data_IF_459558348611
#
_entry.id   IF_459558348611
#
_cell.length_a   1.000
_cell.length_b   1.000
_cell.length_c   1.000
_cell.angle_alpha   90.00
_cell.angle_beta   90.00
_cell.angle_gamma   90.00
#
_symmetry.space_group_name_H-M   'P 1'
#
loop_
_entity.id
_entity.type
_entity.pdbx_description
1 polymer ?
#
# COMPACT_ATOMS: atom_id res chain seq x y z
N UNK A 1 -19.72 -10.45 -8.06
CA UNK A 1 -19.35 -11.34 -9.30
C UNK A 1 -18.21 -12.14 -9.00
N UNK A 2 -18.64 -13.24 -8.56
CA UNK A 2 -17.30 -14.20 -8.36
C UNK A 2 -16.06 -14.31 -9.44
N UNK A 3 -16.62 -14.22 -10.97
CA UNK A 3 -15.63 -13.93 -11.86
C UNK A 3 -14.74 -12.89 -11.86
N UNK A 4 -15.02 -11.70 -11.43
CA UNK A 4 -14.62 -10.96 -11.33
C UNK A 4 -12.90 -10.72 -10.58
N UNK A 5 -13.35 -11.47 -9.10
CA UNK A 5 -12.17 -11.88 -8.13
C UNK A 5 -11.21 -12.59 -8.85
N UNK A 6 -11.64 -13.65 -9.88
CA UNK A 6 -10.23 -14.29 -10.74
C UNK A 6 -10.12 -13.53 -12.02
N UNK A 7 -10.28 -12.55 -12.36
CA UNK A 7 -10.43 -11.73 -12.96
C UNK A 7 -9.09 -10.65 -12.96
N UNK A 8 -9.02 -10.36 -11.72
CA UNK A 8 -8.30 -9.64 -10.89
C UNK A 8 -6.60 -10.13 -11.07
N UNK A 9 -6.39 -9.98 -12.46
CA UNK A 9 -5.16 -10.07 -12.78
C UNK A 9 -4.12 -8.97 -13.15
N UNK A 10 -3.51 -8.61 -12.66
CA UNK A 10 -2.48 -7.36 -13.71
C UNK A 10 -1.75 -8.24 -14.32
N UNK A 11 -1.38 -7.43 -16.24
CA UNK A 11 -0.09 -7.95 -17.40
C UNK A 11 0.93 -6.92 -16.56
N UNK A 12 2.17 -6.93 -17.01
CA UNK A 12 3.05 -6.08 -16.90
C UNK A 12 3.15 -4.60 -17.37
N UNK A 13 2.04 -4.56 -18.89
CA UNK A 13 1.76 -3.38 -19.10
C UNK A 13 0.57 -2.88 -18.13
N UNK A 14 -0.70 -3.46 -17.58
CA UNK A 14 -1.62 -2.88 -16.87
C UNK A 14 -1.23 -2.57 -15.49
N UNK A 15 -0.37 -2.80 -14.88
CA UNK A 15 0.33 -2.43 -13.52
C UNK A 15 1.59 -1.51 -13.96
N UNK A 16 2.00 -1.26 -14.92
CA UNK A 16 2.65 -0.12 -15.03
C UNK A 16 1.89 1.41 -15.93
N UNK A 17 0.70 0.81 -16.51
CA UNK A 17 -0.77 1.92 -16.95
C UNK A 17 -0.85 2.30 -15.22
N UNK A 18 -1.19 1.64 -14.11
CA UNK A 18 -1.84 2.19 -13.04
C UNK A 18 -1.07 2.99 -12.21
N UNK A 19 0.33 2.36 -12.83
CA UNK A 19 1.58 2.90 -11.51
C UNK A 19 1.32 3.88 -10.95
N UNK A 20 1.50 5.17 -11.62
CA UNK A 20 1.24 6.43 -10.91
C UNK A 20 -0.05 6.61 -10.13
N UNK A 21 -1.13 6.48 -10.88
CA UNK A 21 -2.26 6.12 -9.68
C UNK A 21 -2.14 5.71 -8.36
N UNK A 22 -0.99 4.33 -8.40
CA UNK A 22 -0.96 3.57 -7.53
C UNK A 22 0.09 4.59 -6.43
N UNK A 23 0.81 4.77 -6.89
CA UNK A 23 2.10 5.97 -6.28
C UNK A 23 1.71 6.68 -5.51
N UNK A 24 0.53 7.49 -6.18
CA UNK A 24 -0.51 8.63 -5.78
C UNK A 24 -0.80 8.32 -4.40
N UNK A 25 -1.87 6.82 -4.53
CA UNK A 25 -2.66 6.44 -3.52
C UNK A 25 -1.85 6.02 -2.53
N UNK A 26 -0.85 5.04 -2.56
CA UNK A 26 0.52 5.21 -1.36
C UNK A 26 1.28 6.01 -0.85
N UNK A 27 1.52 7.10 -2.04
CA UNK A 27 1.91 8.47 -0.96
C UNK A 27 1.28 9.15 -0.07
N UNK A 28 -0.25 8.95 -0.13
CA UNK A 28 -1.45 9.77 1.04
C UNK A 28 -1.64 8.72 2.04
N UNK A 29 -1.17 7.59 1.99
CA UNK A 29 -1.58 6.19 3.12
C UNK A 29 -0.25 6.84 3.78
N UNK A 30 1.01 6.93 3.05
CA UNK A 30 2.23 7.92 4.34
C UNK A 30 1.86 8.60 4.95
N UNK A 31 1.03 10.40 4.25
CA UNK A 31 0.73 10.98 4.57
C UNK A 31 -0.19 11.02 5.99
N UNK A 32 -1.01 10.32 5.46
CA UNK A 32 -2.44 9.85 6.72
C UNK A 32 -1.78 9.24 7.81
N UNK A 33 -0.83 8.37 7.71
CA UNK A 33 0.13 7.75 8.78
C UNK A 33 0.85 8.83 9.42
N UNK A 34 1.75 9.94 8.95
CA UNK A 34 2.26 10.93 9.43
C UNK A 34 0.80 11.71 10.37
N UNK A 35 0.04 12.37 9.67
CA UNK A 35 -1.51 12.81 10.38
C UNK A 35 -1.33 12.07 11.74
N UNK A 36 -1.71 10.42 12.12
CA UNK A 36 -1.75 9.88 13.04
C UNK A 36 -0.75 9.95 14.17
N UNK A 37 0.63 9.85 13.62
CA UNK A 37 2.00 10.03 14.64
C UNK A 37 1.61 11.42 15.16
N UNK A 38 1.55 12.39 14.40
CA UNK A 38 1.28 13.67 14.78
C UNK A 38 0.53 13.89 16.05
N UNK A 39 -1.37 13.36 16.02
CA UNK A 39 -1.82 13.64 16.47
C UNK A 39 -1.91 12.69 18.04
N UNK A 40 -1.01 11.77 17.85
CA UNK A 40 -0.63 10.94 18.98
C UNK A 40 0.45 11.66 19.88
N UNK A 41 1.36 12.64 19.50
CA UNK A 41 2.30 13.25 19.50
C UNK A 41 1.65 14.27 20.54
N UNK A 42 0.44 14.90 19.83
CA UNK A 42 -0.20 16.11 20.60
C UNK A 42 -0.96 15.54 21.89
N UNK A 43 -1.19 14.12 21.87
CA UNK A 43 -1.83 13.37 22.78
C UNK A 43 -0.88 14.17 24.03
N UNK A 44 -0.09 12.95 23.77
CA UNK A 44 1.11 12.09 24.99
C UNK A 44 1.75 13.68 25.69
N UNK A 45 1.85 15.04 24.82
CA UNK A 45 2.18 16.33 25.07
C UNK A 45 0.90 16.99 26.12
N UNK A 46 -0.05 16.49 25.63
CA UNK A 46 -1.18 16.95 26.42
C UNK A 46 -0.90 16.25 28.07
N UNK A 47 -0.87 15.14 27.78
CA UNK A 47 -1.31 13.98 28.98
C UNK A 47 -0.03 14.15 30.14
N UNK A 48 1.19 14.71 29.26
CA UNK A 48 2.05 15.31 30.35
C UNK A 48 2.57 16.31 30.82
N UNK A 49 1.78 17.36 30.66
CA UNK A 49 1.50 18.55 31.21
C UNK A 49 0.08 18.49 31.89
N UNK A 50 0.03 20.20 32.19
CA UNK A 50 -1.37 20.34 32.96
C UNK A 50 -2.57 20.59 31.59
N UNK A 51 -2.86 18.93 31.70
CA UNK A 51 -4.31 18.50 30.96
C UNK A 51 -5.61 19.20 31.69
N UNK A 52 -6.74 19.86 30.42
CA UNK A 52 -7.88 19.79 30.90
C UNK A 52 -8.89 19.16 30.14
N UNK A 53 -9.79 18.74 30.41
CA UNK A 53 -10.48 17.59 30.00
C UNK A 53 -11.26 17.63 28.43
N UNK A 54 -11.41 19.10 28.37
CA UNK A 54 -12.28 19.43 26.96
C UNK A 54 -10.78 19.67 25.54
N UNK A 55 -9.65 19.82 26.18
CA UNK A 55 -8.42 19.46 25.42
C UNK A 55 -8.21 18.46 24.75
N UNK A 56 -8.56 17.47 25.95
CA UNK A 56 -8.03 15.72 25.79
C UNK A 56 -9.45 15.54 25.13
N UNK A 57 -10.86 15.45 25.19
CA UNK A 57 -11.18 14.96 24.15
C UNK A 57 -11.52 15.64 23.07
N UNK A 58 -10.95 16.98 22.90
CA UNK A 58 -10.62 17.44 21.28
C UNK A 58 -9.72 16.49 20.08
N UNK A 59 -8.13 16.34 21.19
CA UNK A 59 -7.42 15.99 20.85
C UNK A 59 -7.51 14.14 20.38
N UNK A 60 -8.39 13.89 21.76
CA UNK A 60 -8.76 12.33 21.25
C UNK A 60 -9.07 11.92 19.76
N UNK A 61 -10.77 12.56 19.90
CA UNK A 61 -11.73 13.10 18.57
C UNK A 61 -10.57 13.08 17.35
N UNK A 62 -9.65 13.88 17.37
CA UNK A 62 -8.63 14.41 16.40
C UNK A 62 -8.14 13.17 15.90
N UNK A 63 -6.89 12.25 16.80
CA UNK A 63 -6.80 11.13 16.46
C UNK A 63 -7.99 10.31 16.04
N UNK A 64 -8.41 9.99 16.47
CA UNK A 64 -9.48 8.72 15.90
C UNK A 64 -10.08 9.37 14.79
N UNK A 65 -10.39 10.50 14.36
CA UNK A 65 -10.43 10.54 12.79
C UNK A 65 -9.23 10.68 11.99
N UNK A 66 -8.34 10.69 12.66
CA UNK A 66 -7.25 10.83 11.78
C UNK A 66 -6.86 8.97 11.37
N UNK A 67 -6.86 8.29 12.35
CA UNK A 67 -6.61 6.92 12.55
C UNK A 67 -8.04 6.13 11.10
N UNK A 68 -9.41 6.52 11.08
CA UNK A 68 -10.52 6.56 10.24
C UNK A 68 -9.72 7.09 8.27
N UNK A 69 -9.16 7.69 8.22
CA UNK A 69 -8.70 8.65 7.10
C UNK A 69 -7.21 7.51 6.68
N UNK A 70 -6.75 7.20 7.63
CA UNK A 70 -5.39 6.32 7.27
C UNK A 70 -6.07 5.02 6.79
N UNK A 71 -7.00 4.44 7.77
CA UNK A 71 -7.44 3.18 7.25
C UNK A 71 -8.14 3.07 6.45
N UNK A 72 -8.85 4.21 5.75
CA UNK A 72 -9.78 4.45 4.32
C UNK A 72 -8.56 4.28 2.86
N UNK A 73 -7.80 5.19 3.76
CA UNK A 73 -6.60 5.65 2.30
C UNK A 73 -6.13 3.76 2.40
N UNK A 74 -5.85 2.99 2.98
CA UNK A 74 -5.18 1.80 2.69
C UNK A 74 -6.25 0.93 1.84
N UNK A 75 -7.99 1.49 2.08
CA UNK A 75 -8.77 0.48 1.17
C UNK A 75 -8.86 0.89 0.55
N UNK A 76 -8.77 2.37 0.03
CA UNK A 76 -8.81 2.98 -1.72
C UNK A 76 -7.82 2.39 -2.13
N UNK A 77 -6.27 2.24 -1.74
CA UNK A 77 -5.11 1.41 -2.24
C UNK A 77 -5.52 -0.04 -2.57
N UNK A 78 -5.87 -0.80 -1.73
CA UNK A 78 -6.65 -2.17 -2.38
C UNK A 78 -7.78 -2.43 -2.69
N UNK A 79 -8.75 -1.67 -2.98
CA UNK A 79 -9.41 -1.41 -3.85
C UNK A 79 -9.15 -1.78 -5.67
N UNK A 80 -7.95 -1.72 -5.47
CA UNK A 80 -7.24 -1.24 -7.04
C UNK A 80 -6.97 -2.62 -7.66
N UNK A 81 -7.35 -3.64 -6.44
CA UNK A 81 -6.45 -4.97 -6.55
C UNK A 81 -4.78 -5.39 -5.96
N UNK A 82 -4.43 -4.06 -5.57
CA UNK A 82 -2.99 -4.05 -5.75
C UNK A 82 -3.12 -4.18 -4.12
N UNK A 83 -1.61 -4.96 -3.46
CA UNK A 83 -1.98 -5.40 -2.34
C UNK A 83 -0.66 -4.48 -1.14
N UNK A 84 -0.83 -3.81 0.14
CA UNK A 84 0.26 -3.54 0.53
C UNK A 84 1.17 -4.20 1.59
N UNK A 85 2.20 -5.22 0.88
CA UNK A 85 3.02 -5.73 1.78
C UNK A 85 4.04 -5.25 2.88
N UNK A 86 4.31 -4.00 2.77
CA UNK A 86 5.27 -2.72 4.10
C UNK A 86 5.13 -1.57 3.85
N UNK A 87 4.76 -0.48 4.55
CA UNK A 87 4.46 0.50 4.31
C UNK A 87 5.94 0.98 4.70
N UNK A 88 6.65 1.10 5.91
CA UNK A 88 7.84 1.57 6.01
C UNK A 88 8.54 0.93 5.17
N UNK A 89 8.48 0.26 4.33
CA UNK A 89 9.74 -0.91 3.43
C UNK A 89 9.23 -0.44 2.10
N UNK A 90 7.94 0.32 2.21
CA UNK A 90 7.50 1.05 0.72
C UNK A 90 7.55 0.03 -0.53
N UNK A 91 6.32 -1.51 -0.14
CA UNK A 91 6.20 -2.36 -0.83
C UNK A 91 5.18 -2.75 -1.13
N UNK A 92 4.49 -3.05 -2.64
CA UNK A 92 3.55 -3.26 -2.70
C UNK A 92 3.81 -4.14 -4.07
N UNK A 93 2.49 -5.30 -3.89
CA UNK A 93 2.02 -6.34 -4.63
C UNK A 93 1.07 -6.61 -6.03
N UNK A 94 1.52 -6.62 -7.02
CA UNK A 94 0.18 -6.56 -8.65
C UNK A 94 -0.15 -8.17 -8.32
N UNK A 95 -0.74 -8.57 -8.06
CA UNK A 95 -1.61 -10.03 -8.60
C UNK A 95 -1.22 -10.30 -9.82
N UNK A 96 -0.50 -11.57 -10.38
CA UNK A 96 -0.49 -11.50 -11.73
C UNK A 96 -0.33 -12.64 -11.94
N UNK A 97 0.16 -13.51 -12.87
CA UNK A 97 0.19 -14.92 -13.64
C UNK A 97 1.66 -15.07 -14.37
N UNK A 98 2.03 -16.01 -14.36
CA UNK A 98 3.52 -16.76 -14.98
C UNK A 98 2.58 -17.78 -15.45
N UNK A 99 2.30 -17.98 -16.97
CA UNK A 99 1.83 -19.06 -17.26
C UNK A 99 0.24 -19.39 -16.71
N UNK A 100 0.44 -20.41 -16.08
CA UNK A 100 -0.85 -20.53 -14.94
C UNK A 100 -0.97 -20.42 -13.57
N UNK A 101 0.56 -19.73 -13.34
CA UNK A 101 1.19 -19.82 -11.90
C UNK A 101 0.65 -18.16 -11.31
N UNK A 102 -0.16 -18.45 -10.23
CA UNK A 102 -0.47 -17.10 -9.61
C UNK A 102 1.51 -16.55 -8.83
N UNK A 103 1.44 -15.37 -8.85
CA UNK A 103 2.63 -14.67 -8.67
C UNK A 103 2.41 -13.00 -8.66
N UNK A 104 3.28 -12.52 -8.01
CA UNK A 104 3.37 -11.25 -7.36
C UNK A 104 4.41 -9.88 -8.74
N UNK A 105 4.30 -9.07 -8.92
CA UNK A 105 4.91 -8.02 -9.37
C UNK A 105 5.10 -7.25 -8.22
N UNK A 106 6.02 -6.83 -8.06
CA UNK A 106 6.92 -6.55 -6.88
C UNK A 106 7.20 -4.94 -7.41
N UNK A 107 6.28 -3.88 -6.33
CA UNK A 107 7.13 -2.69 -6.57
C UNK A 107 7.56 -2.00 -5.63
N UNK A 108 8.75 -1.73 -5.58
CA UNK A 108 9.22 -0.80 -4.40
C UNK A 108 9.47 0.68 -4.64
N UNK A 109 9.29 1.14 -3.38
CA UNK A 109 9.30 2.53 -3.26
C UNK A 109 10.37 3.33 -3.94
N UNK A 110 10.61 4.36 -4.96
CA UNK A 110 11.52 4.93 -5.75
C UNK A 110 11.29 4.57 -6.92
N UNK A 111 10.92 3.05 -7.70
CA UNK A 111 11.12 2.34 -8.46
C UNK A 111 9.69 3.12 -9.63
N UNK A 112 10.27 3.42 -11.06
CA UNK A 112 9.66 4.25 -11.95
C UNK A 112 8.66 3.46 -12.65
N UNK A 113 9.32 2.29 -12.61
CA UNK A 113 8.07 0.88 -13.56
C UNK A 113 8.42 -0.50 -12.61
N UNK A 114 7.61 -1.43 -13.27
CA UNK A 114 7.47 -2.49 -12.65
C UNK A 114 8.57 -3.26 -13.39
N UNK A 115 9.28 -3.63 -12.27
CA UNK A 115 10.73 -4.57 -13.14
C UNK A 115 11.06 -5.78 -12.45
N UNK A 116 9.88 -6.37 -11.38
CA UNK A 116 10.62 -7.33 -10.64
C UNK A 116 8.77 -7.85 -10.53
N UNK A 117 9.10 -9.59 -10.04
CA UNK A 117 8.40 -10.55 -9.80
C UNK A 117 9.01 -11.27 -8.72
N UNK A 118 8.44 -12.07 -7.92
CA UNK A 118 7.95 -12.83 -7.18
C UNK A 118 7.03 -13.79 -7.03
N UNK A 119 7.45 -15.35 -6.60
CA UNK A 119 6.35 -16.63 -6.42
C UNK A 119 5.50 -15.96 -5.32
N UNK A 120 4.33 -16.34 -5.58
CA UNK A 120 3.24 -16.52 -4.11
C UNK A 120 3.74 -16.56 -3.04
N UNK A 121 4.36 -17.84 -2.77
CA UNK A 121 5.01 -17.82 -1.47
C UNK A 121 6.44 -17.14 -1.31
N UNK A 122 6.92 -16.64 -1.71
CA UNK A 122 8.18 -15.40 -1.72
C UNK A 122 7.62 -14.21 -1.49
N UNK A 123 8.94 -13.81 -0.39
CA UNK A 123 8.61 -12.38 0.20
C UNK A 123 9.74 -11.69 -0.91
N UNK A 124 9.93 -10.06 -0.99
CA UNK A 124 10.97 -9.45 -1.60
C UNK A 124 12.21 -9.66 -1.31
N UNK A 125 12.44 -10.30 -0.60
CA UNK A 125 14.12 -10.82 -0.93
C UNK A 125 14.16 -11.95 -2.14
N UNK A 126 13.13 -13.06 -2.30
CA UNK A 126 13.11 -13.12 -3.88
C UNK A 126 12.68 -13.36 -4.61
N UNK A 127 12.87 -11.80 -5.00
CA UNK A 127 11.97 -10.92 -6.55
C UNK A 127 13.33 -11.06 -7.13
N UNK A 128 12.87 -11.37 -8.60
CA UNK A 128 13.84 -11.86 -9.70
C UNK A 128 12.97 -10.51 -10.77
N UNK A 129 14.47 -10.46 -11.63
CA UNK A 129 14.12 -9.34 -12.46
C UNK A 129 13.03 -9.30 -13.89
N UNK A 130 12.01 -8.65 -14.29
CA UNK A 130 11.44 -9.18 -15.55
C UNK A 130 12.08 -9.56 -16.50
N UNK A 131 12.29 -10.78 -17.51
CA UNK A 131 12.69 -10.13 -18.43
C UNK A 131 11.94 -10.78 -19.94
N UNK A 132 11.43 -9.55 -20.24
CA UNK A 132 9.94 -9.77 -21.33
C UNK A 132 10.21 -10.19 -22.69
N UNK A 133 11.80 -10.64 -22.47
CA UNK A 133 12.14 -11.55 -24.41
C UNK A 133 11.97 -12.70 -23.80
N UNK A 134 12.45 -13.38 -22.30
CA UNK A 134 12.28 -14.60 -22.30
C UNK A 134 11.49 -15.05 -21.66
N UNK A 135 10.57 -14.54 -20.85
CA UNK A 135 9.71 -15.05 -19.95
C UNK A 135 8.53 -14.46 -20.27
N UNK A 136 7.04 -15.38 -20.27
CA UNK A 136 5.63 -14.97 -20.65
C UNK A 136 5.14 -14.75 -19.46
N UNK A 137 5.25 -13.57 -19.22
CA UNK A 137 4.12 -12.70 -17.87
C UNK A 137 2.51 -12.38 -18.64
N UNK A 138 1.90 -12.87 -17.64
CA UNK A 138 0.14 -12.22 -18.31
C UNK A 138 0.13 -10.77 -18.26
#
# INVERSE_FOLDING_TARGET
>A
NSEQFMDNYFTIKSANEMLPTIIEKFQKIKQEKNEVEKMEQKLQVNLSGTSNLDDYVTLKQNLNASVTRFYTSIEELEKTGVVLKGLEEGLLDFPSKKFDDEIWLCWKEGETEIKFWHEKDVGFNGRKPIDVNKESLV
#
